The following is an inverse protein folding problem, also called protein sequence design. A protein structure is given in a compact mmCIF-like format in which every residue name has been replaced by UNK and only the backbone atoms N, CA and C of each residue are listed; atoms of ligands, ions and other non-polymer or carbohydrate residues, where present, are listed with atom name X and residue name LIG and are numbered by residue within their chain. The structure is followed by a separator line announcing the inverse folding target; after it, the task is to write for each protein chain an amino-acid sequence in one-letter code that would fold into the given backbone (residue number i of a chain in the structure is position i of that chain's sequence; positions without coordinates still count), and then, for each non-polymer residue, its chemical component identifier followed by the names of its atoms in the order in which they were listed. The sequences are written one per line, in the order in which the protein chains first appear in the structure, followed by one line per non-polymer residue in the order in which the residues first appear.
data_IF_814912437485
#
_entry.id   IF_814912437485
#
_cell.length_a   1.000
_cell.length_b   1.000
_cell.length_c   1.000
_cell.angle_alpha   90.00
_cell.angle_beta   90.00
_cell.angle_gamma   90.00
#
_symmetry.space_group_name_H-M   'P 1'
#
loop_
_entity.id
_entity.type
_entity.pdbx_description
1 polymer ?
#
# COMPACT_ATOMS: atom_id res chain seq x y z
N UNK A 1 8.10 -15.05 0.62
CA UNK A 1 7.80 -13.81 -0.16
C UNK A 1 7.39 -13.56 -1.43
N UNK A 2 6.15 -12.43 -1.43
CA UNK A 2 6.41 -12.32 -3.26
C UNK A 2 7.77 -11.81 -3.88
N UNK A 3 8.49 -12.01 -5.19
CA UNK A 3 9.50 -11.90 -5.77
C UNK A 3 9.58 -10.54 -5.98
N UNK A 4 8.48 -9.48 -6.01
CA UNK A 4 7.52 -8.50 -6.82
C UNK A 4 8.13 -7.18 -6.52
N UNK A 5 8.78 -6.11 -7.01
CA UNK A 5 9.31 -5.14 -6.61
C UNK A 5 8.26 -3.76 -7.17
N UNK A 6 7.73 -3.06 -6.34
CA UNK A 6 8.28 -2.37 -4.89
C UNK A 6 7.54 -3.12 -3.92
N UNK A 7 8.09 -3.15 -3.23
CA UNK A 7 7.22 -3.93 -1.56
C UNK A 7 7.15 -2.44 -1.05
N UNK A 8 6.15 -1.56 -0.69
CA UNK A 8 5.20 -0.56 -0.09
C UNK A 8 4.86 -1.06 1.25
N UNK A 9 5.35 0.24 2.39
CA UNK A 9 4.90 -0.10 3.63
C UNK A 9 4.54 1.62 4.07
N UNK A 10 3.99 1.30 4.46
CA UNK A 10 3.31 3.06 5.23
C UNK A 10 3.51 3.01 7.03
N UNK A 11 4.51 3.30 7.45
CA UNK A 11 5.17 3.03 8.78
C UNK A 11 5.43 1.97 9.05
N UNK A 12 4.59 0.76 9.78
CA UNK A 12 4.92 -0.81 10.22
C UNK A 12 4.26 -1.60 9.49
N UNK A 13 3.15 -0.74 8.82
CA UNK A 13 2.07 -1.10 7.77
C UNK A 13 2.16 -2.05 6.59
N UNK A 14 2.45 -3.48 6.27
CA UNK A 14 2.87 -3.44 4.55
C UNK A 14 1.30 -3.22 3.92
N UNK A 15 1.61 -2.66 2.73
CA UNK A 15 0.91 -2.33 1.59
C UNK A 15 0.73 -3.14 0.55
N UNK A 16 2.09 -3.80 0.17
CA UNK A 16 2.44 -4.49 -1.16
C UNK A 16 2.74 -4.03 -2.17
N UNK A 17 2.22 -4.33 -3.15
CA UNK A 17 3.05 -3.45 -4.44
C UNK A 17 2.56 -2.46 -4.80
N UNK A 18 2.63 -1.60 -6.34
CA UNK A 18 2.16 -0.97 -6.72
C UNK A 18 0.83 -0.87 -6.93
N UNK A 19 0.15 -1.85 -7.34
CA UNK A 19 -1.53 -2.11 -7.88
C UNK A 19 -2.09 -2.41 -6.12
N UNK A 20 -1.87 -2.84 -5.12
CA UNK A 20 -2.36 -2.28 -4.12
C UNK A 20 -2.50 -1.12 -3.42
N UNK A 21 -1.41 -0.15 -3.70
CA UNK A 21 -1.38 1.10 -3.18
C UNK A 21 -2.30 1.65 -4.31
N UNK A 22 -2.69 1.52 -5.33
CA UNK A 22 -3.68 2.16 -6.11
C UNK A 22 -4.68 1.32 -5.58
N UNK A 23 -4.83 0.13 -5.29
CA UNK A 23 -6.65 0.30 -4.78
C UNK A 23 -6.92 0.78 -3.48
N UNK A 24 -5.65 0.97 -2.62
CA UNK A 24 -6.30 1.68 -1.38
C UNK A 24 -6.76 3.12 -2.10
N UNK A 25 -6.08 3.83 -2.48
CA UNK A 25 -6.17 5.25 -2.98
C UNK A 25 -7.38 5.43 -4.01
N UNK A 26 -7.56 4.43 -4.36
CA UNK A 26 -9.25 4.51 -5.88
C UNK A 26 -10.24 4.26 -4.38
N UNK A 27 -10.17 3.72 -3.29
CA UNK A 27 -11.30 2.94 -2.35
C UNK A 27 -11.32 4.33 -1.44
N UNK A 28 -10.14 5.19 -1.30
CA UNK A 28 -10.22 6.54 -0.67
C UNK A 28 -9.81 5.92 0.96
N UNK A 29 -9.43 5.01 1.02
CA UNK A 29 -8.51 3.94 2.37
C UNK A 29 -7.41 4.80 2.79
N UNK A 30 -6.39 4.88 1.49
CA UNK A 30 -5.17 4.95 1.61
C UNK A 30 -5.21 6.94 2.56
N UNK A 31 -5.99 7.69 2.77
CA UNK A 31 -5.86 8.84 4.02
C UNK A 31 -5.71 8.29 4.70
N UNK A 32 -6.43 6.92 4.94
CA UNK A 32 -6.23 6.84 7.03
C UNK A 32 -4.98 6.26 7.30
N UNK A 33 -4.35 5.37 6.17
CA UNK A 33 -3.03 5.54 6.72
C UNK A 33 -1.99 5.98 6.68
N UNK A 34 -2.12 7.34 6.65
CA UNK A 34 -1.27 8.61 6.16
C UNK A 34 -1.82 9.37 7.60
N UNK A 35 -2.58 9.32 8.58
CA UNK A 35 -3.06 10.11 9.11
C UNK A 35 -2.22 10.64 10.65
#
# INVERSE_FOLDING_TARGET
GKRTIPQIFIEDYHVGGYEELRALEKKGELDNLIK
#
